data_IF_402864866541
#
_entry.id   IF_402864866541
#
_cell.length_a   1.000
_cell.length_b   1.000
_cell.length_c   1.000
_cell.angle_alpha   90.00
_cell.angle_beta   90.00
_cell.angle_gamma   90.00
#
_symmetry.space_group_name_H-M   'P 1'
#
loop_
_entity.id
_entity.type
_entity.pdbx_description
1 polymer ?
#
# COMPACT_ATOMS: atom_id res chain seq x y z
N UNK A 1 -22.19 -2.71 -30.47
CA UNK A 1 -23.41 -3.57 -29.29
C UNK A 1 -22.70 -3.61 -27.82
N UNK A 2 -23.02 -3.50 -26.89
CA UNK A 2 -22.96 -4.34 -25.83
C UNK A 2 -23.21 -6.06 -26.00
N UNK A 3 -22.58 -6.36 -25.51
CA UNK A 3 -22.73 -8.59 -25.34
C UNK A 3 -24.08 -8.92 -24.52
N UNK A 4 -24.68 -9.75 -24.88
CA UNK A 4 -26.08 -9.58 -24.62
C UNK A 4 -26.16 -10.17 -23.75
N UNK A 5 -24.72 -10.71 -22.90
CA UNK A 5 -24.51 -11.06 -21.49
C UNK A 5 -24.21 -10.10 -20.13
N UNK A 6 -24.63 -8.92 -21.13
CA UNK A 6 -23.88 -7.62 -20.47
C UNK A 6 -25.32 -6.51 -19.79
N UNK A 7 -25.47 -6.55 -18.54
CA UNK A 7 -27.23 -6.01 -18.63
C UNK A 7 -26.91 -4.58 -17.66
N UNK A 8 -27.22 -3.69 -17.74
CA UNK A 8 -26.75 -2.41 -17.22
C UNK A 8 -28.09 -1.97 -16.20
N UNK A 9 -27.89 -1.41 -14.82
CA UNK A 9 -28.90 -0.71 -13.55
C UNK A 9 -28.45 0.92 -13.58
N UNK A 10 -28.93 1.66 -14.02
CA UNK A 10 -28.89 2.91 -14.25
C UNK A 10 -29.26 3.62 -12.99
N UNK A 11 -30.14 2.73 -12.42
CA UNK A 11 -31.13 3.44 -10.83
C UNK A 11 -30.93 2.03 -9.80
N UNK A 12 -30.66 2.29 -8.65
CA UNK A 12 -31.16 0.94 -8.00
C UNK A 12 -31.42 1.48 -6.43
N UNK A 13 -31.51 1.07 -5.54
CA UNK A 13 -31.92 1.36 -4.05
C UNK A 13 -30.94 1.18 -3.28
N UNK A 14 -31.22 1.65 -2.06
CA UNK A 14 -30.11 1.92 -1.00
C UNK A 14 -29.81 0.71 -0.08
N UNK A 15 -28.37 0.89 0.19
CA UNK A 15 -27.88 -0.84 0.84
C UNK A 15 -28.73 -0.61 2.12
N UNK A 16 -28.96 -2.21 2.62
CA UNK A 16 -29.56 -2.04 4.02
C UNK A 16 -31.37 -1.13 3.64
N UNK A 17 -31.70 -1.51 2.67
CA UNK A 17 -33.33 -1.05 2.22
C UNK A 17 -33.58 -2.10 1.07
N UNK A 18 -33.73 -1.53 -0.06
CA UNK A 18 -33.89 -2.02 -1.68
C UNK A 18 -33.06 -3.04 -2.22
N UNK A 19 -31.69 -2.23 -2.03
CA UNK A 19 -30.39 -2.63 -3.12
C UNK A 19 -30.28 -4.21 -3.29
N UNK A 20 -30.58 -4.65 -1.76
CA UNK A 20 -30.48 -6.54 -1.96
C UNK A 20 -31.55 -7.23 -2.15
N UNK A 21 -32.63 -6.57 -2.05
CA UNK A 21 -33.82 -7.50 -2.71
C UNK A 21 -33.92 -7.29 -4.27
N UNK A 22 -33.40 -6.18 -4.98
CA UNK A 22 -33.08 -5.58 -6.03
C UNK A 22 -32.23 -6.62 -6.78
N UNK A 23 -30.72 -6.55 -6.08
CA UNK A 23 -30.18 -7.75 -6.56
C UNK A 23 -30.26 -9.33 -6.57
N UNK A 24 -31.04 -9.56 -5.30
CA UNK A 24 -31.90 -10.84 -5.65
C UNK A 24 -32.90 -11.01 -6.88
N UNK A 25 -33.90 -10.43 -7.45
CA UNK A 25 -34.55 -10.31 -8.44
C UNK A 25 -34.05 -10.06 -9.52
N UNK A 26 -32.75 -9.58 -9.49
CA UNK A 26 -31.68 -9.60 -10.68
C UNK A 26 -31.03 -11.00 -10.74
N UNK A 27 -31.03 -11.56 -9.63
CA UNK A 27 -30.27 -13.30 -9.53
C UNK A 27 -31.32 -14.46 -10.07
N UNK A 28 -32.55 -14.32 -9.79
CA UNK A 28 -33.80 -15.09 -10.14
C UNK A 28 -33.91 -14.81 -11.88
N UNK A 29 -33.82 -13.26 -12.25
CA UNK A 29 -33.95 -13.17 -13.60
C UNK A 29 -33.17 -13.87 -14.79
N UNK A 30 -31.83 -14.09 -14.21
CA UNK A 30 -30.17 -13.87 -14.83
C UNK A 30 -29.41 -15.09 -13.98
N UNK A 31 -30.28 -16.20 -13.68
CA UNK A 31 -29.53 -17.02 -12.71
C UNK A 31 -28.18 -17.40 -13.30
N UNK A 32 -27.11 -17.29 -14.70
CA UNK A 32 -26.26 -17.38 -14.80
C UNK A 32 -25.25 -16.44 -14.74
N UNK A 33 -25.84 -15.84 -13.94
CA UNK A 33 -24.61 -14.41 -13.46
C UNK A 33 -23.47 -14.66 -12.46
N UNK A 34 -22.54 -14.55 -12.80
CA UNK A 34 -20.94 -14.89 -11.89
C UNK A 34 -20.62 -13.75 -11.72
N UNK A 35 -21.04 -12.25 -12.09
CA UNK A 35 -20.22 -10.81 -11.93
C UNK A 35 -21.05 -9.89 -11.84
N UNK A 36 -21.22 -9.36 -10.57
CA UNK A 36 -21.99 -7.88 -10.29
C UNK A 36 -20.80 -6.65 -10.04
N UNK A 37 -21.19 -5.70 -10.78
CA UNK A 37 -20.55 -4.32 -10.40
C UNK A 37 -21.22 -3.52 -10.02
N UNK A 38 -21.11 -2.81 -8.60
CA UNK A 38 -21.67 -1.67 -8.03
C UNK A 38 -20.75 -0.77 -8.05
N UNK A 39 -20.98 0.36 -8.96
CA UNK A 39 -19.99 1.93 -9.27
C UNK A 39 -21.05 2.80 -8.99
N UNK A 40 -20.81 4.03 -7.70
CA UNK A 40 -20.24 2.84 -6.48
C UNK A 40 -20.65 3.06 -5.31
N UNK A 41 -19.57 2.12 -4.40
CA UNK A 41 -20.33 2.12 -3.24
C UNK A 41 -21.26 3.66 -2.06
N UNK A 42 -19.88 4.47 -2.30
CA UNK A 42 -21.14 5.92 -2.20
C UNK A 42 -22.45 6.76 -2.74
N UNK A 43 -22.60 5.77 -3.87
CA UNK A 43 -23.89 6.39 -4.62
C UNK A 43 -24.84 5.00 -4.10
N UNK A 44 -24.62 3.96 -3.31
CA UNK A 44 -25.82 3.34 -2.74
C UNK A 44 -25.53 2.98 -1.37
N UNK A 45 -25.02 3.99 -0.41
CA UNK A 45 -24.63 4.33 0.63
C UNK A 45 -26.13 5.19 1.26
N UNK A 46 -26.71 4.93 2.49
CA UNK A 46 -27.14 6.12 3.07
C UNK A 46 -26.42 6.85 3.57
N UNK A 47 -27.16 8.27 3.62
CA UNK A 47 -26.21 9.40 4.06
C UNK A 47 -26.30 9.51 5.76
N UNK A 48 -25.17 8.63 6.48
CA UNK A 48 -25.47 8.34 7.85
C UNK A 48 -25.03 9.31 8.49
N UNK A 49 -25.81 9.77 9.47
CA UNK A 49 -24.99 10.65 10.17
C UNK A 49 -24.03 10.69 11.14
N UNK A 50 -23.59 11.64 11.25
CA UNK A 50 -21.80 12.01 11.32
C UNK A 50 -21.38 10.95 12.97
N UNK A 51 -22.61 10.88 13.34
CA UNK A 51 -22.53 9.72 15.03
C UNK A 51 -22.32 8.30 14.65
N UNK A 52 -22.27 7.59 13.79
CA UNK A 52 -22.21 6.42 13.82
C UNK A 52 -20.75 5.75 13.67
N UNK A 53 -19.97 5.18 14.02
CA UNK A 53 -18.91 4.41 13.91
C UNK A 53 -18.26 3.87 12.12
N UNK A 54 -17.67 4.48 11.30
CA UNK A 54 -17.73 4.56 10.57
C UNK A 54 -17.16 2.92 9.82
N UNK A 55 -15.78 2.57 10.58
CA UNK A 55 -15.89 0.91 10.96
C UNK A 55 -16.92 0.08 10.81
N UNK A 56 -17.76 0.44 11.53
CA UNK A 56 -18.73 -0.11 11.78
C UNK A 56 -20.24 -0.62 10.57
N UNK A 57 -20.37 0.44 10.00
CA UNK A 57 -21.20 0.80 9.12
C UNK A 57 -20.24 0.07 8.14
N UNK A 58 -19.05 0.52 7.44
CA UNK A 58 -18.31 -0.28 6.58
C UNK A 58 -18.18 -1.65 6.61
N UNK A 59 -18.17 -2.59 8.08
CA UNK A 59 -18.50 -3.86 7.76
C UNK A 59 -19.58 -4.06 7.87
N UNK A 60 -20.88 -3.46 8.26
CA UNK A 60 -22.18 -3.88 8.22
C UNK A 60 -22.73 -3.80 6.68
N UNK A 61 -22.39 -2.76 6.12
CA UNK A 61 -22.74 -2.62 4.70
C UNK A 61 -22.20 -4.15 3.46
N UNK A 62 -20.81 -3.95 3.66
CA UNK A 62 -20.37 -4.99 2.76
C UNK A 62 -20.37 -6.34 3.28
N UNK A 63 -21.05 -7.01 4.74
CA UNK A 63 -20.68 -7.95 4.90
C UNK A 63 -23.01 -8.47 4.30
N UNK A 64 -23.65 -7.58 4.39
CA UNK A 64 -24.83 -8.06 3.57
C UNK A 64 -24.38 -8.14 2.12
N UNK A 65 -23.47 -7.53 1.44
CA UNK A 65 -23.41 -7.96 -0.27
C UNK A 65 -22.21 -8.92 -0.41
N UNK A 66 -21.55 -9.47 0.99
CA UNK A 66 -20.81 -10.89 0.91
C UNK A 66 -22.04 -12.06 1.36
N UNK A 67 -22.63 -11.69 2.14
CA UNK A 67 -23.60 -12.85 2.29
C UNK A 67 -24.14 -13.42 0.96
N UNK A 68 -24.76 -12.18 -0.31
CA UNK A 68 -25.36 -12.48 -0.93
C UNK A 68 -24.34 -13.12 -2.06
N UNK A 69 -22.81 -12.68 -2.20
CA UNK A 69 -21.90 -13.02 -3.19
C UNK A 69 -21.39 -14.83 -2.69
N UNK A 70 -21.83 -15.04 -1.26
CA UNK A 70 -21.61 -16.27 -1.21
C UNK A 70 -22.72 -17.13 -1.32
N UNK A 71 -24.05 -16.76 -0.63
CA UNK A 71 -25.42 -17.67 -1.24
C UNK A 71 -25.12 -18.19 -2.65
N UNK A 72 -25.52 -17.09 -3.74
CA UNK A 72 -25.06 -17.43 -4.83
C UNK A 72 -23.65 -18.02 -5.49
N UNK A 73 -22.82 -18.41 -4.77
CA UNK A 73 -21.85 -18.17 -5.62
C UNK A 73 -20.92 -17.44 -6.81
N UNK A 74 -21.33 -16.12 -6.60
CA UNK A 74 -21.27 -15.40 -7.70
C UNK A 74 -20.02 -14.01 -6.94
N UNK A 75 -18.93 -13.59 -8.11
CA UNK A 75 -18.55 -12.29 -7.42
C UNK A 75 -19.13 -10.91 -7.56
N UNK A 76 -19.02 -10.53 -6.63
CA UNK A 76 -20.02 -8.61 -6.15
C UNK A 76 -18.61 -7.59 -6.18
N UNK A 77 -17.91 -6.96 -7.14
CA UNK A 77 -17.06 -5.70 -7.49
C UNK A 77 -17.89 -4.66 -6.80
N UNK A 78 -16.72 -3.96 -5.91
CA UNK A 78 -17.73 -2.72 -5.38
C UNK A 78 -16.39 -1.92 -5.47
N UNK A 79 -16.90 -0.61 -6.46
CA UNK A 79 -15.98 0.31 -6.60
C UNK A 79 -16.32 1.37 -5.49
N UNK A 80 -14.98 2.06 -5.14
CA UNK A 80 -14.34 2.59 -4.08
C UNK A 80 -13.78 4.00 -4.28
N UNK A 81 -14.12 5.02 -3.98
CA UNK A 81 -12.93 6.01 -3.91
C UNK A 81 -11.88 5.93 -3.02
N UNK A 82 -9.96 6.18 -3.47
CA UNK A 82 -9.31 6.27 -2.15
C UNK A 82 -9.16 8.15 -1.47
N UNK A 83 -8.88 8.20 -0.26
CA UNK A 83 -8.61 9.71 0.10
C UNK A 83 -7.40 10.19 -0.63
N UNK A 84 -7.97 11.40 -0.56
CA UNK A 84 -6.89 11.98 -1.10
C UNK A 84 -5.26 12.22 -0.40
N UNK A 85 -5.70 12.17 1.30
CA UNK A 85 -4.71 12.27 1.82
C UNK A 85 -3.34 10.99 1.76
N UNK A 86 -2.53 10.95 1.15
CA UNK A 86 -1.38 9.58 1.37
C UNK A 86 -0.63 9.00 2.97
N UNK A 87 -1.30 8.06 3.58
CA UNK A 87 -0.44 7.48 4.66
C UNK A 87 0.35 7.02 3.80
N UNK A 88 1.55 7.09 4.43
CA UNK A 88 3.22 6.95 3.93
C UNK A 88 3.26 5.69 4.15
N UNK A 89 2.54 4.87 4.87
CA UNK A 89 2.85 3.43 5.19
C UNK A 89 2.26 2.48 4.18
N UNK A 90 0.94 1.46 4.21
CA UNK A 90 0.56 0.99 3.43
C UNK A 90 -0.53 0.82 2.60
N UNK A 91 -0.25 0.91 1.40
CA UNK A 91 -1.57 1.70 0.56
C UNK A 91 -2.93 1.11 0.44
N UNK A 92 -3.20 -0.18 1.37
CA UNK A 92 -4.27 -0.07 1.53
C UNK A 92 -5.06 0.42 2.56
N UNK A 93 -4.14 1.33 3.63
CA UNK A 93 -5.07 2.34 4.29
C UNK A 93 -5.29 3.60 3.47
N UNK A 94 -4.96 3.69 2.69
CA UNK A 94 -5.62 5.12 1.57
C UNK A 94 -6.92 4.95 0.84
N UNK A 95 -7.93 3.34 1.17
CA UNK A 95 -8.96 2.94 1.05
C UNK A 95 -10.01 4.19 1.85
N UNK A 96 -10.77 4.94 1.06
CA UNK A 96 -11.82 5.84 2.36
C UNK A 96 -12.23 5.02 3.22
N UNK A 97 -12.44 5.36 4.44
CA UNK A 97 -13.03 4.76 5.34
C UNK A 97 -12.38 3.96 6.31
N UNK A 98 -13.05 2.82 6.56
CA UNK A 98 -11.99 2.25 7.64
C UNK A 98 -11.30 0.54 6.90
N UNK A 99 -10.13 0.59 8.28
CA UNK A 99 -10.01 -0.99 7.83
C UNK A 99 -11.43 -2.56 8.02
N UNK A 100 -12.66 -1.34 8.06
CA UNK A 100 -13.69 -2.23 7.88
C UNK A 100 -13.65 -2.55 6.70
N UNK A 101 -14.05 -1.93 5.57
CA UNK A 101 -13.77 -2.55 4.26
C UNK A 101 -12.67 -3.66 3.79
N UNK A 102 -11.51 -3.50 4.14
CA UNK A 102 -10.60 -5.13 3.86
C UNK A 102 -10.86 -6.05 5.11
N UNK A 103 -11.69 -6.17 6.02
CA UNK A 103 -12.18 -6.74 7.19
C UNK A 103 -13.06 -8.05 6.42
N UNK A 104 -13.91 -7.19 5.65
CA UNK A 104 -14.76 -8.21 4.75
C UNK A 104 -14.61 -8.49 3.54
N UNK A 105 -14.03 -7.80 2.58
CA UNK A 105 -13.49 -8.41 1.37
C UNK A 105 -12.36 -9.12 1.19
N UNK A 106 -12.55 -10.40 0.38
CA UNK A 106 -12.03 -11.79 -0.35
C UNK A 106 -10.61 -10.88 -0.50
N UNK A 107 -10.79 -9.73 -1.87
CA UNK A 107 -9.67 -9.34 -2.49
C UNK A 107 -9.97 -7.84 -2.40
N UNK A 108 -8.95 -7.23 -2.04
CA UNK A 108 -9.17 -5.50 -2.12
C UNK A 108 -7.75 -5.18 -3.52
N UNK A 109 -8.47 -4.29 -4.56
CA UNK A 109 -7.94 -3.94 -5.58
C UNK A 109 -7.49 -2.44 -5.35
N UNK A 110 -6.38 -1.49 -5.56
CA UNK A 110 -6.29 -0.08 -5.27
C UNK A 110 -5.54 0.09 -6.67
N UNK A 111 -6.11 0.76 -7.55
CA UNK A 111 -5.79 1.64 -8.91
C UNK A 111 -5.14 3.28 -8.99
N UNK A 112 -3.89 3.31 -9.07
CA UNK A 112 -3.11 4.39 -8.73
C UNK A 112 -2.77 4.50 -10.32
N UNK A 113 -3.27 6.03 -10.51
CA UNK A 113 -2.39 6.89 -11.99
C UNK A 113 -0.95 7.38 -10.45
N UNK A 114 -0.02 7.17 -11.42
CA UNK A 114 1.19 7.81 -11.08
C UNK A 114 1.27 9.30 -11.10
N UNK A 115 0.54 9.94 -12.32
CA UNK A 115 0.53 11.35 -12.63
C UNK A 115 -0.83 11.57 -12.94
N UNK A 116 -1.09 12.74 -12.65
CA UNK A 116 -2.67 12.87 -12.97
C UNK A 116 -3.07 13.21 -14.58
N UNK A 117 -1.83 13.32 -15.35
CA UNK A 117 -2.31 13.59 -16.51
C UNK A 117 -1.10 12.42 -17.57
N UNK A 118 -0.87 11.65 -17.02
CA UNK A 118 -0.13 10.22 -17.18
C UNK A 118 -0.70 9.09 -17.70
N UNK A 119 0.24 8.16 -18.55
CA UNK A 119 -0.31 7.45 -18.83
C UNK A 119 -0.23 6.38 -18.25
N UNK A 120 0.38 6.04 -17.32
CA UNK A 120 1.27 5.00 -16.08
C UNK A 120 -0.02 5.20 -15.21
N UNK A 121 -0.20 3.71 -14.75
CA UNK A 121 -0.57 3.56 -13.49
C UNK A 121 -0.82 1.98 -12.60
N UNK A 122 -1.11 1.73 -11.36
CA UNK A 122 -0.08 0.71 -10.50
C UNK A 122 -1.66 0.74 -10.23
N UNK A 123 -1.50 -0.94 -10.17
CA UNK A 123 -2.69 -1.69 -9.66
C UNK A 123 -2.12 -2.59 -8.17
N UNK A 124 -2.53 -2.50 -7.11
CA UNK A 124 -2.08 -2.94 -6.30
C UNK A 124 -3.48 -3.79 -5.24
N UNK A 125 -2.54 -5.57 -5.45
CA UNK A 125 -4.12 -6.27 -5.00
C UNK A 125 -3.31 -6.97 -3.79
N UNK A 126 -4.62 -7.48 -3.22
CA UNK A 126 -3.94 -7.91 -1.97
C UNK A 126 -5.30 -8.54 -1.22
N UNK A 127 -5.28 -9.90 -0.96
CA UNK A 127 -6.44 -10.57 -0.25
C UNK A 127 -6.36 -11.79 0.13
N UNK A 128 -7.33 -12.52 0.67
CA UNK A 128 -7.00 -14.19 1.83
C UNK A 128 -6.44 -15.07 1.19
N UNK A 129 -7.32 -15.36 -0.09
CA UNK A 129 -6.59 -16.45 -1.11
C UNK A 129 -6.04 -15.89 -2.15
N UNK A 130 -5.48 -14.92 -2.42
CA UNK A 130 -4.89 -14.32 -3.74
C UNK A 130 -3.36 -13.54 -3.00
N UNK A 131 -2.52 -14.09 -3.42
CA UNK A 131 -0.98 -13.42 -3.31
C UNK A 131 -0.48 -12.35 -3.69
N UNK A 132 -0.38 -11.13 -2.91
CA UNK A 132 -0.12 -9.72 -2.81
C UNK A 132 0.93 -9.71 -4.23
N UNK A 133 0.24 -8.91 -5.24
CA UNK A 133 0.98 -8.64 -6.39
C UNK A 133 1.01 -6.94 -6.53
N UNK A 134 1.86 -6.44 -7.44
CA UNK A 134 1.77 -4.96 -7.84
C UNK A 134 1.75 -5.14 -9.41
N UNK A 135 0.92 -4.33 -10.69
CA UNK A 135 0.87 -4.68 -11.73
C UNK A 135 1.12 -3.34 -12.31
N UNK A 136 1.95 -2.58 -12.96
CA UNK A 136 2.19 -1.53 -13.47
C UNK A 136 1.62 -1.29 -14.84
N UNK A 137 0.69 -0.90 -14.82
CA UNK A 137 0.06 -0.50 -16.24
C UNK A 137 -0.01 0.63 -17.11
N UNK A 138 0.14 1.08 -18.20
CA UNK A 138 0.07 1.75 -19.08
C UNK A 138 -1.51 1.97 -20.17
N UNK A 139 -1.81 3.11 -20.26
CA UNK A 139 -3.13 3.28 -20.89
C UNK A 139 -2.19 3.40 -22.56
N UNK A 140 -2.99 2.32 -23.28
CA UNK A 140 -2.78 2.09 -24.90
C UNK A 140 -4.44 2.67 -25.05
N UNK A 141 -4.43 3.40 -25.74
CA UNK A 141 -5.81 3.92 -26.79
C UNK A 141 -6.49 4.49 -25.36
N UNK A 142 -7.84 3.42 -25.21
CA UNK A 142 -8.53 3.40 -24.00
C UNK A 142 -8.31 2.50 -23.22
N UNK A 143 -7.71 1.63 -23.20
CA UNK A 143 -7.18 0.37 -22.10
C UNK A 143 -6.43 0.88 -21.90
N UNK A 144 -6.68 0.22 -20.64
CA UNK A 144 -4.76 -0.53 -19.52
C UNK A 144 -4.41 -1.30 -19.93
N UNK A 145 -3.14 -1.27 -20.04
CA UNK A 145 -2.28 -2.73 -20.40
C UNK A 145 -1.32 -2.85 -19.44
N UNK A 146 -1.00 -4.17 -18.77
CA UNK A 146 -0.09 -4.62 -17.74
C UNK A 146 0.96 -4.85 -18.35
N UNK A 147 2.25 -4.08 -18.14
CA UNK A 147 3.40 -3.78 -18.38
C UNK A 147 4.58 -4.44 -18.04
N UNK A 148 3.92 -4.79 -16.11
CA UNK A 148 4.93 -5.39 -15.79
C UNK A 148 4.04 -5.77 -14.25
N UNK A 149 4.47 -7.03 -13.83
CA UNK A 149 4.18 -8.04 -12.85
C UNK A 149 5.27 -7.79 -11.93
N UNK A 150 4.95 -7.41 -10.42
CA UNK A 150 5.53 -7.65 -9.48
C UNK A 150 4.84 -8.84 -8.53
N UNK A 151 5.77 -9.40 -7.90
CA UNK A 151 5.44 -10.87 -6.97
C UNK A 151 5.23 -10.36 -5.70
N UNK A 152 4.77 -10.85 -4.89
CA UNK A 152 5.00 -11.05 -2.85
C UNK A 152 6.85 -10.55 -2.96
N UNK A 153 6.83 -11.65 -3.58
CA UNK A 153 8.84 -11.87 -3.59
C UNK A 153 9.64 -10.39 -3.99
N UNK A 154 8.90 -10.02 -5.21
CA UNK A 154 9.35 -8.81 -5.71
C UNK A 154 9.07 -7.77 -5.10
N UNK A 155 8.23 -7.65 -4.03
CA UNK A 155 7.88 -6.30 -3.62
C UNK A 155 8.68 -6.34 -2.44
N UNK A 156 8.90 -7.53 -1.72
CA UNK A 156 9.58 -8.01 -0.31
C UNK A 156 10.55 -7.47 -0.45
N UNK A 157 11.73 -7.82 -2.03
CA UNK A 157 13.05 -7.00 -2.30
C UNK A 157 12.68 -5.15 -2.58
N UNK A 158 12.05 -4.78 -2.10
CA UNK A 158 11.64 -3.43 -2.20
C UNK A 158 13.01 -2.72 -2.02
N UNK A 159 13.67 -1.98 -2.66
CA UNK A 159 14.68 -1.33 -3.21
C UNK A 159 15.29 -1.09 -1.21
N UNK A 160 16.35 -1.23 -0.92
CA UNK A 160 17.03 -1.26 0.53
C UNK A 160 17.15 0.12 0.22
N UNK A 161 17.09 1.22 1.41
CA UNK A 161 17.56 2.89 0.89
C UNK A 161 18.88 2.74 1.38
N UNK A 162 19.81 3.43 0.51
CA UNK A 162 21.24 3.93 0.54
C UNK A 162 21.29 4.09 1.66
N UNK A 163 20.22 5.22 2.66
CA UNK A 163 20.31 4.82 4.36
C UNK A 163 21.12 3.90 5.42
N UNK A 164 20.33 3.03 4.61
CA UNK A 164 20.73 1.58 5.29
C UNK A 164 22.22 0.54 4.81
N UNK A 165 22.25 1.03 3.50
CA UNK A 165 23.69 0.41 3.61
C UNK A 165 25.02 1.36 4.29
N UNK A 166 24.87 3.03 3.87
CA UNK A 166 25.84 3.48 4.71
C UNK A 166 25.47 3.39 6.27
N UNK A 167 24.83 3.05 7.09
CA UNK A 167 24.51 2.47 8.40
C UNK A 167 25.49 1.44 8.46
N UNK A 168 25.07 0.09 7.50
CA UNK A 168 25.82 -0.40 7.95
C UNK A 168 27.65 -0.49 7.24
N UNK A 169 27.84 -0.01 6.59
CA UNK A 169 28.89 0.87 6.05
C UNK A 169 29.98 1.14 7.39
N UNK A 170 29.41 2.11 8.46
CA UNK A 170 29.69 3.09 9.41
C UNK A 170 29.70 1.86 10.37
N UNK A 171 29.15 0.75 10.92
CA UNK A 171 29.52 -0.12 11.58
C UNK A 171 30.29 -0.81 11.61
N UNK A 172 30.41 -1.20 10.15
CA UNK A 172 31.55 -1.51 9.72
C UNK A 172 32.69 -1.54 10.15
N UNK A 173 32.77 -0.29 9.92
CA UNK A 173 34.32 0.90 10.47
C UNK A 173 34.31 0.94 12.08
N UNK A 174 33.13 1.52 12.66
CA UNK A 174 33.22 2.10 13.66
C UNK A 174 32.73 0.75 14.91
N UNK A 175 31.73 -0.04 14.18
CA UNK A 175 31.68 -1.08 15.43
C UNK A 175 30.56 -1.35 16.03
N UNK A 176 29.98 0.75 16.68
CA UNK A 176 29.43 0.58 17.49
C UNK A 176 28.92 1.97 17.63
N UNK A 177 27.56 2.31 17.18
CA UNK A 177 26.62 3.55 17.79
C UNK A 177 26.25 4.19 18.57
N UNK A 178 26.14 4.69 19.16
CA UNK A 178 25.11 4.83 20.89
C UNK A 178 24.92 6.46 20.55
N UNK A 179 23.55 6.97 20.09
CA UNK A 179 23.35 8.30 20.25
C UNK A 179 21.67 8.43 19.45
N UNK A 180 21.09 9.57 19.59
CA UNK A 180 20.01 9.92 18.42
C UNK A 180 20.02 9.51 17.16
N UNK A 181 18.85 8.90 16.66
CA UNK A 181 19.00 8.96 15.34
C UNK A 181 19.46 10.24 14.58
N UNK A 182 19.27 11.59 15.07
CA UNK A 182 19.75 13.01 14.50
C UNK A 182 21.45 12.70 13.63
N UNK A 183 21.91 12.48 14.96
CA UNK A 183 23.49 12.25 14.91
C UNK A 183 23.69 10.81 14.57
N UNK A 184 23.19 9.92 14.21
CA UNK A 184 23.21 8.51 13.24
C UNK A 184 23.35 9.16 11.86
N UNK A 185 22.30 10.18 11.51
CA UNK A 185 22.31 10.80 9.98
C UNK A 185 23.67 11.25 9.81
N UNK A 186 23.66 12.61 10.98
CA UNK A 186 25.23 13.11 11.01
C UNK A 186 26.32 11.92 10.38
N UNK A 187 26.43 11.06 11.49
CA UNK A 187 27.93 10.23 11.48
C UNK A 187 27.63 9.72 10.43
N UNK A 188 26.69 9.28 9.47
CA UNK A 188 26.48 8.77 8.19
C UNK A 188 26.69 9.57 6.87
N UNK A 189 26.64 10.34 7.11
CA UNK A 189 26.48 11.56 5.79
C UNK A 189 25.21 12.05 5.42
N UNK A 190 23.85 11.61 5.65
CA UNK A 190 22.98 11.84 5.34
C UNK A 190 22.09 12.71 6.12
N UNK A 191 22.25 13.99 5.59
CA UNK A 191 21.18 15.48 5.90
C UNK A 191 20.22 15.42 5.49
N UNK A 192 19.91 14.98 4.29
CA UNK A 192 18.41 14.97 3.63
C UNK A 192 17.25 14.26 4.19
N UNK A 193 17.95 13.19 4.84
CA UNK A 193 16.75 12.15 5.80
C UNK A 193 16.26 12.77 6.81
N UNK A 194 14.64 12.54 6.92
CA UNK A 194 14.40 13.23 8.10
C UNK A 194 14.69 11.99 8.98
N UNK A 195 14.43 12.30 10.66
CA UNK A 195 15.09 11.38 11.68
C UNK A 195 13.60 10.26 11.56
N UNK A 196 12.60 10.95 11.77
CA UNK A 196 11.26 9.98 11.80
C UNK A 196 11.39 8.82 10.85
N UNK A 197 11.69 9.19 9.26
CA UNK A 197 11.68 8.15 8.51
C UNK A 197 13.05 7.43 8.33
N UNK A 198 14.29 7.77 9.09
CA UNK A 198 15.65 6.59 9.45
C UNK A 198 14.89 5.97 10.37
N UNK A 199 14.50 6.25 11.51
CA UNK A 199 14.09 5.58 12.65
C UNK A 199 13.12 4.33 12.12
N UNK A 200 12.21 4.54 11.10
CA UNK A 200 11.15 3.69 10.55
C UNK A 200 12.15 2.62 9.82
N UNK A 201 13.41 3.04 8.81
CA UNK A 201 14.27 2.64 8.59
C UNK A 201 15.21 1.34 8.89
N UNK A 202 14.93 2.09 10.02
CA UNK A 202 15.98 1.09 11.26
C UNK A 202 15.52 -0.32 11.44
N UNK A 203 13.85 0.12 11.96
CA UNK A 203 13.01 -0.81 12.40
C UNK A 203 12.80 -2.05 11.13
N UNK A 204 12.38 -1.35 10.03
CA UNK A 204 12.01 -2.31 8.96
C UNK A 204 12.89 -3.47 8.36
N UNK A 205 14.53 -2.74 8.40
CA UNK A 205 15.31 -3.83 7.49
C UNK A 205 15.73 -4.00 8.41
N UNK A 206 15.67 -4.25 10.10
CA UNK A 206 16.38 -4.91 10.85
C UNK A 206 16.32 -6.14 10.55
N UNK A 207 15.62 -6.90 10.22
CA UNK A 207 15.10 -8.77 9.92
C UNK A 207 16.35 -9.28 8.82
N UNK A 208 15.89 -8.22 7.64
CA UNK A 208 16.28 -8.30 6.51
C UNK A 208 17.72 -7.95 6.20
N UNK A 209 18.22 -7.35 6.98
CA UNK A 209 19.59 -6.40 6.88
C UNK A 209 20.51 -6.64 8.12
N UNK A 210 20.59 -5.93 9.23
CA UNK A 210 21.08 -5.74 9.91
C UNK A 210 21.40 -6.97 11.10
N UNK A 211 20.26 -7.76 11.37
CA UNK A 211 20.22 -9.21 11.98
C UNK A 211 21.27 -9.69 11.17
N UNK A 212 20.62 -10.02 10.14
CA UNK A 212 21.66 -11.60 9.55
C UNK A 212 23.36 -10.81 9.34
N UNK A 213 23.76 -9.28 9.41
CA UNK A 213 24.83 -8.95 9.29
C UNK A 213 25.53 -8.80 10.63
N UNK A 214 24.96 -9.34 11.81
CA UNK A 214 24.90 -9.83 13.00
C UNK A 214 25.14 -8.09 13.75
N UNK A 215 24.43 -7.61 13.29
CA UNK A 215 24.13 -5.80 14.20
C UNK A 215 22.92 -6.25 15.04
N UNK A 216 23.13 -5.38 15.87
CA UNK A 216 22.32 -5.57 17.38
C UNK A 216 22.01 -4.21 17.42
N UNK A 217 20.43 -3.71 17.66
CA UNK A 217 19.50 -2.61 17.57
C UNK A 217 18.71 -2.77 18.60
N UNK A 218 19.04 -1.67 19.49
CA UNK A 218 18.54 -0.95 20.35
C UNK A 218 17.63 0.39 20.53
N UNK A 219 16.60 0.35 21.03
CA UNK A 219 15.78 1.77 20.94
C UNK A 219 15.62 1.89 22.65
N UNK A 220 15.74 3.19 23.14
CA UNK A 220 15.99 3.13 24.57
C UNK A 220 14.99 4.75 24.53
N UNK A 221 13.80 4.81 25.49
CA UNK A 221 13.77 6.22 25.69
C UNK A 221 13.18 6.44 26.65
N UNK A 222 14.33 7.52 27.39
CA UNK A 222 13.80 8.28 28.32
C UNK A 222 13.03 9.70 28.65
N UNK A 223 12.99 10.19 29.36
CA UNK A 223 12.50 11.43 29.87
C UNK A 223 13.04 12.64 28.93
N UNK A 224 14.62 13.00 29.25
CA UNK A 224 14.93 13.66 27.88
C UNK A 224 15.51 13.46 26.96
N UNK A 225 15.39 12.22 25.87
CA UNK A 225 15.74 11.87 25.07
C UNK A 225 14.98 10.09 24.48
N UNK A 226 15.79 10.48 23.20
CA UNK A 226 15.03 9.01 22.68
C UNK A 226 16.41 8.64 21.68
N UNK A 227 16.93 7.69 22.00
CA UNK A 227 18.56 7.21 21.89
C UNK A 227 18.24 6.23 21.26
N UNK A 228 19.28 5.24 20.16
CA UNK A 228 19.32 3.92 19.79
C UNK A 228 20.98 3.73 19.70
N UNK A 229 21.01 2.32 20.08
CA UNK A 229 22.09 1.84 20.33
C UNK A 229 22.35 0.64 19.16
N UNK A 230 23.42 0.77 18.13
CA UNK A 230 23.75 0.00 17.01
C UNK A 230 24.73 -0.76 17.38
N UNK A 231 25.00 -2.43 17.40
CA UNK A 231 26.78 -2.60 17.62
C UNK A 231 26.51 -3.97 16.60
N UNK A 232 27.74 -3.77 16.18
CA UNK A 232 28.21 -5.56 15.47
C UNK A 232 28.67 -6.41 16.07
N UNK A 233 28.35 -6.86 16.31
CA UNK A 233 28.62 -8.21 17.20
C UNK A 233 29.72 -9.66 16.01
N UNK A 234 31.04 -9.85 16.87
CA UNK A 234 32.14 -10.34 16.25
C UNK A 234 31.70 -12.06 16.30
N UNK A 235 31.30 -12.78 14.94
CA UNK A 235 31.12 -14.03 15.23
C UNK A 235 29.60 -14.44 14.43
N UNK A 236 28.81 -13.19 14.17
CA UNK A 236 27.94 -13.41 13.22
C UNK A 236 28.03 -14.13 12.09
N UNK A 237 28.71 -15.40 11.87
CA UNK A 237 28.69 -16.31 10.85
C UNK A 237 27.18 -16.72 11.12
N UNK A 238 26.39 -16.20 10.41
CA UNK A 238 25.03 -16.97 9.42
C UNK A 238 25.55 -18.30 9.00
N UNK A 239 24.44 -19.54 9.47
CA UNK A 239 24.42 -20.54 8.81
C UNK A 239 23.99 -20.92 7.52
N UNK A 240 24.87 -19.57 6.18
CA UNK A 240 25.12 -19.88 5.13
C UNK A 240 26.73 -19.90 4.85
N UNK A 241 27.49 -19.83 5.88
CA UNK A 241 29.02 -19.34 5.81
C UNK A 241 29.76 -18.17 5.13
N UNK A 242 28.72 -17.51 4.74
CA UNK A 242 29.10 -16.14 4.28
C UNK A 242 29.36 -14.95 5.51
N UNK A 243 30.70 -14.24 5.04
CA UNK A 243 31.08 -13.02 5.85
C UNK A 243 29.77 -12.09 5.66
N UNK A 244 30.00 -11.02 6.50
CA UNK A 244 28.96 -10.03 6.70
C UNK A 244 29.29 -8.90 5.38
N UNK A 245 30.59 -9.02 4.80
CA UNK A 245 30.92 -8.09 3.74
C UNK A 245 30.41 -8.78 3.01
N UNK A 246 30.97 -10.21 2.29
CA UNK A 246 30.28 -10.72 1.66
C UNK A 246 28.57 -10.83 1.28
N UNK A 247 27.60 -10.77 2.35
CA UNK A 247 26.28 -10.68 2.41
C UNK A 247 25.97 -9.17 1.81
N UNK A 248 27.18 -8.05 2.74
CA UNK A 248 26.65 -6.98 2.02
C UNK A 248 27.06 -6.79 0.70
N UNK A 249 27.38 -7.15 0.39
CA UNK A 249 27.76 -7.16 -1.62
C UNK A 249 26.85 -7.82 -2.24
N UNK A 250 26.24 -9.12 -2.14
CA UNK A 250 25.46 -9.77 -2.17
C UNK A 250 23.96 -8.38 -2.27
N UNK A 251 23.59 -8.32 -1.40
CA UNK A 251 22.57 -7.11 -1.26
C UNK A 251 22.55 -5.87 -2.20
N UNK A 252 23.74 -5.63 -2.33
CA UNK A 252 23.88 -4.15 -3.13
C UNK A 252 23.79 -4.74 -4.21
N UNK A 253 24.39 -5.74 -4.92
CA UNK A 253 24.29 -6.43 -6.49
C UNK A 253 23.07 -6.88 -6.57
N UNK A 254 21.98 -7.27 -5.69
CA UNK A 254 20.49 -7.33 -5.45
C UNK A 254 19.65 -6.26 -5.71
N UNK A 255 19.82 -4.77 -5.36
CA UNK A 255 19.46 -3.96 -5.00
C UNK A 255 20.07 -3.23 -6.28
N UNK A 256 20.98 -2.97 -7.06
CA UNK A 256 21.12 -2.42 -8.40
C UNK A 256 21.14 -3.20 -9.43
N UNK A 257 20.34 -4.43 -9.49
CA UNK A 257 19.77 -5.40 -9.75
C UNK A 257 18.36 -4.61 -10.26
N UNK A 258 18.14 -3.82 -9.44
CA UNK A 258 16.08 -3.08 -9.66
C UNK A 258 16.49 -2.18 -9.90
N UNK A 259 17.85 -1.60 -10.18
CA UNK A 259 18.26 0.08 -10.13
C UNK A 259 17.56 0.25 -11.98
N UNK A 260 17.24 -1.01 -12.88
CA UNK A 260 17.18 -1.56 -13.71
C UNK A 260 15.87 -1.05 -14.49
N UNK A 261 14.83 -0.67 -13.16
CA UNK A 261 13.42 0.07 -13.62
C UNK A 261 13.71 1.55 -13.14
N UNK A 262 12.69 2.17 -13.65
CA UNK A 262 12.56 3.93 -13.83
C UNK A 262 12.35 4.21 -12.50
N UNK A 263 13.29 5.01 -11.87
CA UNK A 263 13.57 5.75 -10.33
C UNK A 263 11.82 6.04 -9.88
N UNK A 264 11.41 5.45 -9.23
CA UNK A 264 9.88 6.21 -8.74
C UNK A 264 10.38 7.83 -8.59
N UNK A 265 9.37 8.64 -8.75
CA UNK A 265 9.90 10.24 -9.10
C UNK A 265 10.26 10.69 -7.95
N UNK A 266 11.75 11.25 -7.64
CA UNK A 266 12.30 11.42 -6.56
C UNK A 266 10.80 12.84 -5.78
N UNK A 267 11.24 12.62 -4.22
CA UNK A 267 10.23 13.89 -3.44
C UNK A 267 10.30 15.25 -3.97
N UNK A 268 11.31 15.56 -4.34
CA UNK A 268 11.47 17.52 -5.22
C UNK A 268 10.16 17.69 -5.50
N UNK A 269 9.74 16.73 -6.57
CA UNK A 269 8.21 17.54 -7.22
C UNK A 269 7.75 18.08 -6.35
N UNK A 270 7.16 17.96 -5.18
CA UNK A 270 5.62 18.07 -4.79
C UNK A 270 5.97 19.44 -3.83
N UNK A 271 7.06 20.43 -3.67
CA UNK A 271 6.43 21.44 -3.36
C UNK A 271 5.93 22.54 -4.56
N UNK A 272 5.06 23.13 -4.20
CA UNK A 272 4.21 23.97 -4.40
C UNK A 272 2.57 23.37 -5.22
N UNK A 273 2.03 23.23 -4.20
CA UNK A 273 0.53 24.02 -4.76
C UNK A 273 -0.11 24.25 -3.18
N UNK A 274 -0.25 25.97 -3.97
CA UNK A 274 -1.00 26.86 -3.57
C UNK A 274 -2.37 26.46 -3.01
N UNK A 275 -3.16 27.01 -2.11
CA UNK A 275 -4.71 26.54 -1.74
C UNK A 275 -5.19 27.41 -2.91
N UNK A 276 -6.11 26.74 -3.26
CA UNK A 276 -7.34 27.37 -4.03
C UNK A 276 -8.92 27.05 -3.14
N UNK A 277 -8.96 28.57 -3.12
CA UNK A 277 -10.15 29.04 -2.67
C UNK A 277 -11.48 28.04 -2.96
N UNK A 278 -12.28 27.28 -2.44
CA UNK A 278 -13.50 26.51 -3.21
C UNK A 278 -14.57 27.42 -3.02
N UNK A 279 -14.63 28.76 -3.55
CA UNK A 279 -15.88 29.39 -3.15
C UNK A 279 -16.26 29.97 -4.66
N UNK A 280 -16.29 28.90 -5.91
CA UNK A 280 -17.40 29.41 -7.07
C UNK A 280 -18.19 27.98 -7.18
N UNK A 281 -19.60 28.34 -7.20
CA UNK A 281 -20.37 27.74 -7.66
C UNK A 281 -20.49 27.53 -8.99
N UNK A 282 -21.07 26.15 -9.18
CA UNK A 282 -21.05 25.50 -10.51
C UNK A 282 -22.44 25.94 -10.98
N UNK A 283 -22.91 26.51 -12.29
CA UNK A 283 -24.16 26.98 -12.76
C UNK A 283 -24.59 25.21 -13.07
N UNK A 284 -25.97 24.84 -12.95
CA UNK A 284 -26.45 23.85 -13.65
C UNK A 284 -25.98 22.51 -13.17
#
# INVERSE_FOLDING_TARGET
>A
TPPDNLHFGFSCGQLGAELESQIEDVLKDYPSTGLLFIDTLQMVRDNVSAKVNAYAQDYKDLSSLKKIADNHGICIFVVHHTRKERDGGNIFNDMTGSTGIMGVADTGMILRKDDRFGDNATLCITGRDVEEKKLKMQMCGVKWEITEELSADDLRKERIPDFVFKVVDFLFEHRQFEGTVTELLAAVGNTELKPNVASKYLTRFYSEVFAPMGITYEYRKTAAARTISLTLNDGADGNDGLSGTERLASLRAKNDGISSLPDSPSQSSFASWEEVDDDEELPF
#
